data_IF_534612860435
#
_entry.id   IF_534612860435
#
_cell.length_a   1.000
_cell.length_b   1.000
_cell.length_c   1.000
_cell.angle_alpha   90.00
_cell.angle_beta   90.00
_cell.angle_gamma   90.00
#
_symmetry.space_group_name_H-M   'P 1'
#
loop_
_entity.id
_entity.type
_entity.pdbx_description
1 polymer ?
#
# COMPACT_ATOMS: atom_id res chain seq x y z
N UNK A 1 -23.76 -61.87 -20.74
CA UNK A 1 -23.20 -62.89 -20.16
C UNK A 1 -22.13 -62.78 -19.34
N UNK A 2 -21.92 -63.67 -18.29
CA UNK A 2 -21.03 -63.69 -17.04
C UNK A 2 -19.69 -64.10 -17.45
N UNK A 3 -18.80 -63.32 -17.49
CA UNK A 3 -17.81 -64.35 -16.22
C UNK A 3 -16.86 -63.45 -15.26
N UNK A 4 -17.08 -64.41 -14.01
CA UNK A 4 -16.18 -64.28 -12.98
C UNK A 4 -14.53 -64.65 -13.20
N UNK A 5 -13.93 -63.77 -12.06
CA UNK A 5 -12.16 -64.67 -11.83
C UNK A 5 -11.39 -63.77 -11.65
N UNK A 6 -11.29 -63.65 -10.48
CA UNK A 6 -10.77 -64.80 -9.02
C UNK A 6 -9.52 -64.36 -9.05
N UNK A 7 -9.55 -64.01 -7.52
CA UNK A 7 -8.18 -63.68 -6.40
C UNK A 7 -7.47 -64.46 -6.45
N UNK A 8 -5.93 -63.55 -6.52
CA UNK A 8 -5.05 -64.33 -5.89
C UNK A 8 -4.38 -63.54 -4.92
N UNK A 9 -3.97 -63.54 -3.72
CA UNK A 9 -3.34 -62.94 -3.07
C UNK A 9 -2.25 -63.62 -2.91
N UNK A 10 -1.14 -62.52 -2.78
CA UNK A 10 0.65 -63.29 -2.37
C UNK A 10 0.63 -62.45 -1.28
N UNK A 11 0.85 -62.94 0.00
CA UNK A 11 1.42 -62.59 0.83
C UNK A 11 2.92 -63.10 0.58
N UNK A 12 3.68 -61.56 0.62
CA UNK A 12 5.60 -61.56 0.41
C UNK A 12 5.87 -60.17 1.71
N UNK A 13 6.26 -60.88 2.83
CA UNK A 13 6.89 -59.78 3.44
C UNK A 13 8.38 -60.06 3.03
N UNK A 14 8.95 -58.74 3.28
CA UNK A 14 9.66 -57.91 2.94
C UNK A 14 10.50 -57.06 3.46
N UNK A 15 11.25 -57.19 4.48
CA UNK A 15 11.74 -56.67 5.57
C UNK A 15 11.85 -55.44 5.27
N UNK A 16 12.11 -54.12 6.18
CA UNK A 16 11.91 -52.99 6.02
C UNK A 16 13.81 -52.72 6.48
N UNK A 17 14.14 -52.22 5.65
CA UNK A 17 15.63 -51.30 5.65
C UNK A 17 15.26 -49.96 5.37
N UNK A 18 15.31 -49.59 6.75
CA UNK A 18 15.21 -47.98 7.30
C UNK A 18 16.00 -47.16 6.38
N UNK A 19 16.33 -46.74 5.40
CA UNK A 19 17.24 -46.07 4.94
C UNK A 19 16.71 -44.45 5.61
N UNK A 20 17.76 -43.84 6.54
CA UNK A 20 17.37 -42.29 6.54
C UNK A 20 17.41 -41.89 5.45
N UNK A 21 16.60 -41.49 4.36
CA UNK A 21 16.89 -40.37 3.43
C UNK A 21 17.05 -39.18 4.54
N UNK A 22 18.27 -38.62 4.23
CA UNK A 22 18.57 -37.59 4.89
C UNK A 22 18.04 -36.71 4.03
N UNK A 23 16.96 -35.93 3.78
CA UNK A 23 16.05 -35.20 3.19
C UNK A 23 17.39 -34.01 3.16
N UNK A 24 17.86 -33.45 1.71
CA UNK A 24 18.34 -31.80 2.25
C UNK A 24 17.35 -31.45 2.44
N UNK A 25 17.38 -30.49 3.81
CA UNK A 25 16.13 -29.36 3.87
C UNK A 25 16.72 -28.32 2.46
N UNK A 26 16.01 -28.44 1.76
CA UNK A 26 16.12 -27.31 0.91
C UNK A 26 15.61 -26.23 1.74
N UNK A 27 16.88 -25.22 1.80
CA UNK A 27 16.31 -24.03 2.98
C UNK A 27 15.44 -23.64 1.36
N UNK A 28 13.84 -23.35 1.96
CA UNK A 28 13.09 -22.87 1.06
C UNK A 28 13.87 -21.14 1.75
N UNK A 29 14.53 -20.31 0.50
CA UNK A 29 15.00 -19.37 0.56
C UNK A 29 13.91 -19.08 0.25
N UNK A 30 12.71 -18.79 0.79
CA UNK A 30 12.12 -17.65 0.43
C UNK A 30 12.54 -16.58 1.33
N UNK A 31 13.26 -15.67 0.95
CA UNK A 31 13.80 -14.29 1.00
C UNK A 31 12.52 -13.85 1.65
N UNK A 32 12.48 -13.98 3.38
CA UNK A 32 11.46 -13.23 3.95
C UNK A 32 11.60 -11.98 3.44
N UNK A 33 10.88 -11.69 2.61
CA UNK A 33 10.84 -10.18 2.73
C UNK A 33 10.93 -9.29 4.03
N UNK A 34 11.92 -8.09 3.61
CA UNK A 34 12.18 -7.06 5.37
C UNK A 34 10.42 -6.84 5.21
N UNK A 35 9.56 -7.33 4.69
CA UNK A 35 7.94 -6.59 4.44
C UNK A 35 7.20 -8.03 5.43
N UNK A 36 7.85 -9.45 5.50
CA UNK A 36 7.30 -10.31 6.04
C UNK A 36 7.22 -9.99 8.04
N UNK A 37 7.75 -8.86 8.28
CA UNK A 37 7.71 -8.50 9.94
C UNK A 37 6.44 -8.01 9.79
N UNK A 38 5.42 -7.58 8.95
CA UNK A 38 4.39 -6.73 9.03
C UNK A 38 3.10 -7.68 8.41
N UNK A 39 3.60 -9.16 8.78
CA UNK A 39 2.52 -10.15 8.65
C UNK A 39 2.05 -10.69 7.13
N UNK A 40 3.07 -10.91 6.12
CA UNK A 40 2.97 -11.09 4.99
C UNK A 40 1.56 -10.18 4.18
N UNK A 41 2.58 -9.29 3.34
CA UNK A 41 2.00 -8.49 2.71
C UNK A 41 1.33 -9.42 1.51
N UNK A 42 0.11 -9.76 0.79
CA UNK A 42 0.16 -10.51 0.06
C UNK A 42 -0.13 -9.26 -1.20
N UNK A 43 -0.59 -9.52 -2.40
CA UNK A 43 -0.75 -8.33 -3.70
C UNK A 43 -2.07 -8.43 -3.89
N UNK A 44 -2.84 -7.01 -4.15
CA UNK A 44 -4.14 -6.63 -3.94
C UNK A 44 -4.97 -7.28 -4.96
N UNK A 45 -6.08 -7.63 -4.81
CA UNK A 45 -6.79 -8.31 -6.13
C UNK A 45 -6.91 -7.66 -7.43
N UNK A 46 -6.51 -6.28 -7.44
CA UNK A 46 -6.82 -5.45 -8.63
C UNK A 46 -5.34 -4.87 -9.03
N UNK A 47 -4.08 -5.42 -8.32
CA UNK A 47 -2.70 -4.67 -8.26
C UNK A 47 -2.15 -5.14 -9.85
N UNK A 48 -2.99 -5.68 -10.87
CA UNK A 48 -2.58 -6.38 -12.29
C UNK A 48 -2.96 -5.28 -13.02
N UNK A 49 -4.23 -4.19 -12.86
CA UNK A 49 -4.74 -3.17 -13.22
C UNK A 49 -4.18 -1.93 -12.69
N UNK A 50 -3.03 -1.52 -13.59
CA UNK A 50 -2.31 0.21 -12.69
C UNK A 50 -2.73 0.93 -13.02
N UNK A 51 -2.63 1.53 -11.85
CA UNK A 51 -2.98 3.34 -11.52
C UNK A 51 -1.55 3.94 -11.50
N UNK A 52 -1.90 4.79 -12.11
CA UNK A 52 -0.86 6.00 -11.34
C UNK A 52 -1.48 7.46 -10.87
N UNK A 53 -0.42 7.28 -9.41
CA UNK A 53 -1.17 8.79 -9.02
C UNK A 53 0.17 9.98 -8.67
N UNK A 54 -0.46 11.30 -9.04
CA UNK A 54 0.35 12.21 -9.01
C UNK A 54 0.61 12.91 -7.61
N UNK A 55 1.93 13.10 -6.87
CA UNK A 55 1.67 13.29 -5.84
C UNK A 55 2.64 15.11 -5.95
N UNK A 56 2.44 16.03 -5.12
CA UNK A 56 2.83 17.24 -4.96
C UNK A 56 3.88 17.50 -3.83
N UNK A 57 4.91 17.39 -3.78
CA UNK A 57 5.89 17.70 -2.43
C UNK A 57 6.09 19.60 -2.47
N UNK A 58 5.84 19.98 -1.35
CA UNK A 58 5.74 21.21 -1.31
C UNK A 58 7.86 21.92 -0.87
N UNK A 59 8.34 20.54 -0.70
CA UNK A 59 9.95 20.91 -0.22
C UNK A 59 10.54 20.84 -1.55
N UNK A 60 11.67 21.23 -1.91
CA UNK A 60 12.29 21.00 -2.65
C UNK A 60 13.03 19.73 -2.58
N UNK A 61 13.19 18.90 -3.73
CA UNK A 61 13.79 17.90 -3.57
C UNK A 61 14.09 17.26 -5.12
N UNK A 62 14.34 15.79 -4.86
CA UNK A 62 14.82 14.97 -6.25
C UNK A 62 13.44 13.64 -6.06
N UNK A 63 12.62 13.39 -6.96
CA UNK A 63 11.78 12.38 -6.96
C UNK A 63 12.48 11.12 -6.82
N UNK A 64 12.14 9.97 -6.15
CA UNK A 64 12.51 8.62 -6.40
C UNK A 64 12.51 8.08 -7.47
N UNK A 65 13.96 7.37 -7.98
CA UNK A 65 14.17 6.51 -9.05
C UNK A 65 13.17 5.65 -9.23
N UNK A 66 12.15 5.30 -10.44
CA UNK A 66 11.81 4.34 -10.43
C UNK A 66 12.36 2.81 -10.51
N UNK A 67 13.58 2.52 -10.05
CA UNK A 67 14.52 1.84 -9.68
C UNK A 67 14.93 1.08 -8.16
N UNK A 68 13.44 2.44 -7.37
CA UNK A 68 13.56 2.64 -6.12
C UNK A 68 12.60 1.00 -5.51
N UNK A 69 13.59 0.13 -4.45
CA UNK A 69 12.94 -1.28 -4.43
C UNK A 69 11.52 -0.86 -3.49
N UNK A 70 11.66 0.31 -2.76
CA UNK A 70 10.01 0.80 -1.83
C UNK A 70 9.20 1.24 -2.81
N UNK A 71 9.42 2.15 -3.99
CA UNK A 71 8.14 2.60 -5.18
C UNK A 71 7.81 1.07 -5.75
N UNK A 72 8.91 0.24 -6.49
CA UNK A 72 8.84 -1.32 -6.58
C UNK A 72 7.74 -1.91 -5.88
N UNK A 73 7.74 -2.26 -4.47
CA UNK A 73 7.15 -2.82 -4.17
C UNK A 73 5.76 -2.14 -3.74
N UNK A 74 5.52 -1.14 -3.54
CA UNK A 74 4.20 -0.37 -3.64
C UNK A 74 3.50 -1.06 -4.91
N UNK A 75 4.07 -0.80 -6.12
CA UNK A 75 3.65 -1.01 -7.29
C UNK A 75 3.16 -2.60 -7.80
N UNK A 76 4.33 -3.38 -7.33
CA UNK A 76 3.91 -5.05 -7.51
C UNK A 76 2.66 -5.56 -6.20
N UNK A 77 2.45 -4.72 -5.53
CA UNK A 77 1.19 -5.39 -4.19
C UNK A 77 0.26 -4.44 -4.18
N UNK A 78 0.24 -3.62 -4.81
CA UNK A 78 -1.47 -2.41 -5.03
C UNK A 78 -1.10 -2.09 -6.49
N UNK A 79 -0.84 -2.63 -7.70
CA UNK A 79 -0.89 -1.86 -8.72
C UNK A 79 -0.48 -0.59 -8.80
N UNK A 80 -0.74 0.51 -7.83
CA UNK A 80 -0.28 1.50 -7.91
C UNK A 80 1.06 2.15 -7.82
N UNK A 81 1.37 3.30 -9.28
CA UNK A 81 2.57 3.83 -9.58
C UNK A 81 2.66 5.27 -8.99
N UNK A 82 3.21 5.67 -8.15
CA UNK A 82 3.38 6.64 -7.26
C UNK A 82 4.59 8.08 -8.27
N UNK A 83 3.77 8.73 -8.94
CA UNK A 83 4.83 9.80 -9.66
C UNK A 83 4.65 10.95 -8.73
N UNK A 84 5.89 11.67 -7.93
CA UNK A 84 6.25 12.65 -7.00
C UNK A 84 6.89 14.13 -7.99
N UNK A 85 5.93 15.13 -8.01
CA UNK A 85 6.51 16.32 -8.48
C UNK A 85 6.85 17.08 -6.86
N UNK A 86 8.32 17.33 -7.13
CA UNK A 86 8.77 18.10 -6.15
C UNK A 86 8.76 19.82 -6.27
N UNK A 87 8.78 20.97 -5.50
CA UNK A 87 8.68 22.10 -5.69
C UNK A 87 9.94 22.84 -6.58
N UNK A 88 9.64 23.05 -7.67
CA UNK A 88 10.75 24.00 -7.97
C UNK A 88 10.51 25.67 -8.13
N UNK A 89 11.03 26.58 -7.45
CA UNK A 89 11.00 27.71 -7.51
C UNK A 89 10.16 28.49 -6.03
N UNK A 90 9.19 29.07 -6.57
CA UNK A 90 8.24 29.69 -5.32
C UNK A 90 7.03 28.54 -5.42
N UNK A 91 6.85 28.43 -3.77
CA UNK A 91 5.60 27.88 -3.54
C UNK A 91 4.50 28.74 -3.97
N UNK A 92 4.26 29.72 -3.78
CA UNK A 92 3.49 30.85 -3.70
C UNK A 92 2.46 30.90 -4.96
N UNK A 93 3.76 31.07 -5.94
CA UNK A 93 3.55 31.12 -7.31
C UNK A 93 3.11 29.53 -8.28
N UNK A 94 3.64 28.94 -6.97
CA UNK A 94 3.01 27.48 -8.34
C UNK A 94 1.75 27.15 -7.58
N UNK A 95 0.96 27.37 -5.86
CA UNK A 95 0.10 27.13 -5.51
C UNK A 95 -0.84 28.37 -6.47
N UNK A 96 -0.46 29.33 -6.63
CA UNK A 96 -1.43 29.71 -7.61
C UNK A 96 -1.68 29.88 -8.68
N UNK A 97 -0.97 28.89 -9.62
CA UNK A 97 -1.02 28.41 -10.83
C UNK A 97 -1.84 27.43 -10.98
N UNK A 98 -1.64 26.35 -9.61
CA UNK A 98 -3.17 25.68 -9.51
C UNK A 98 -4.41 25.98 -9.46
N UNK A 99 -4.31 26.89 -8.54
CA UNK A 99 -5.76 27.43 -8.06
C UNK A 99 -6.20 27.95 -9.13
N UNK A 100 -5.79 28.88 -9.71
CA UNK A 100 -6.32 29.56 -11.40
C UNK A 100 -6.61 28.59 -12.31
N UNK A 101 -5.89 27.61 -12.23
CA UNK A 101 -6.12 26.37 -13.48
C UNK A 101 -7.12 25.60 -12.43
N UNK A 102 -7.41 24.85 -11.45
CA UNK A 102 -7.77 24.13 -11.28
C UNK A 102 -7.43 22.59 -11.65
N UNK A 103 -6.09 22.79 -11.24
CA UNK A 103 -5.88 21.52 -12.06
C UNK A 103 -4.65 21.23 -10.73
N UNK A 104 -5.02 19.95 -10.15
CA UNK A 104 -4.49 19.52 -9.29
C UNK A 104 -3.99 18.36 -9.18
N UNK A 105 -2.66 17.83 -8.50
CA UNK A 105 -2.17 16.35 -8.78
C UNK A 105 -3.55 15.45 -7.57
N UNK A 106 -3.33 14.28 -7.59
CA UNK A 106 -4.10 13.85 -6.90
C UNK A 106 -3.94 13.31 -5.44
N UNK A 107 -2.51 13.78 -5.08
CA UNK A 107 -2.42 14.46 -3.30
C UNK A 107 -1.18 15.35 -3.09
N UNK A 108 -1.91 15.87 -2.35
CA UNK A 108 -0.80 17.22 -2.16
C UNK A 108 0.29 17.22 -0.61
N UNK A 109 1.49 17.21 -0.59
CA UNK A 109 2.31 17.86 0.75
C UNK A 109 2.18 18.48 0.63
N UNK A 110 0.85 19.62 1.47
CA UNK A 110 0.77 21.10 1.55
C UNK A 110 1.69 21.72 2.67
N UNK A 111 1.70 20.86 3.33
CA UNK A 111 2.37 21.24 5.15
C UNK A 111 1.46 22.30 5.33
N UNK A 112 1.86 23.37 5.87
CA UNK A 112 1.24 24.96 6.27
C UNK A 112 0.26 25.97 5.15
N UNK A 113 0.56 25.06 3.89
CA UNK A 113 0.07 25.89 3.03
C UNK A 113 -1.18 25.26 2.70
N UNK A 114 -1.67 24.20 3.53
CA UNK A 114 -3.08 23.51 3.16
C UNK A 114 -4.35 24.56 3.44
N UNK A 115 -4.11 25.33 4.32
CA UNK A 115 -5.33 26.23 4.33
C UNK A 115 -5.38 26.89 2.68
N UNK A 116 -4.14 27.52 2.46
CA UNK A 116 -4.49 28.28 1.07
C UNK A 116 -5.37 27.35 0.16
N UNK A 117 -5.28 26.26 0.25
CA UNK A 117 -5.73 25.09 -1.04
C UNK A 117 -7.44 24.31 -0.44
N UNK A 118 -7.32 24.51 1.40
CA UNK A 118 -8.51 24.43 1.45
C UNK A 118 -9.95 25.75 1.09
N UNK A 119 -9.09 26.58 1.18
CA UNK A 119 -10.18 27.71 0.88
C UNK A 119 -10.62 28.25 -0.69
N UNK A 120 -8.96 27.90 -1.30
CA UNK A 120 -9.61 27.41 -3.13
C UNK A 120 -10.62 26.04 -3.44
N UNK A 121 -10.86 24.99 -2.64
CA UNK A 121 -11.67 24.23 -2.54
C UNK A 121 -10.84 23.04 -3.30
N UNK A 122 -9.52 23.17 -3.13
CA UNK A 122 -8.75 21.87 -4.19
C UNK A 122 -8.77 20.92 -3.40
N UNK A 123 -9.17 20.70 -2.00
CA UNK A 123 -9.53 18.96 -1.69
C UNK A 123 -10.71 18.54 -1.85
N UNK A 124 -11.17 17.25 -1.57
CA UNK A 124 -12.06 16.76 -1.31
C UNK A 124 -12.27 16.17 0.28
N UNK A 125 -13.52 16.19 0.93
CA UNK A 125 -13.57 15.52 2.10
C UNK A 125 -13.52 14.25 2.30
N UNK A 126 -13.02 13.90 3.37
CA UNK A 126 -12.70 12.04 3.54
C UNK A 126 -13.39 11.63 4.35
N UNK A 127 -13.99 12.25 5.40
CA UNK A 127 -14.86 12.13 6.56
C UNK A 127 -16.22 10.91 5.92
N UNK A 128 -16.07 10.77 4.79
CA UNK A 128 -17.03 9.83 4.03
C UNK A 128 -16.71 8.97 3.51
N UNK A 129 -15.35 8.91 2.93
CA UNK A 129 -14.32 7.73 2.09
C UNK A 129 -14.08 7.20 3.27
N UNK A 130 -13.28 7.27 4.27
CA UNK A 130 -12.53 6.63 5.20
C UNK A 130 -13.39 5.71 5.74
N UNK A 131 -14.43 5.47 6.16
CA UNK A 131 -15.20 4.76 6.69
C UNK A 131 -15.34 3.37 5.77
N UNK A 132 -15.25 3.98 4.48
CA UNK A 132 -15.34 2.64 2.92
C UNK A 132 -14.11 1.84 3.28
N UNK A 133 -13.52 1.93 3.78
CA UNK A 133 -11.71 0.89 3.89
C UNK A 133 -11.65 0.25 4.98
N UNK A 134 -11.71 -0.82 5.72
CA UNK A 134 -11.09 -1.48 6.38
C UNK A 134 -10.39 -0.83 7.34
N UNK A 135 -9.37 -0.84 6.86
CA UNK A 135 -7.77 -0.49 7.16
C UNK A 135 -7.83 0.84 7.65
N UNK A 136 -8.13 1.95 6.45
CA UNK A 136 -8.28 3.47 6.79
C UNK A 136 -9.33 3.60 8.08
N UNK A 137 -10.72 3.00 8.29
CA UNK A 137 -11.50 3.37 9.33
C UNK A 137 -10.68 2.41 10.70
N UNK A 138 -9.85 1.54 10.47
CA UNK A 138 -9.41 1.22 11.95
C UNK A 138 -8.38 2.11 12.16
N UNK A 139 -7.59 2.65 11.44
CA UNK A 139 -6.61 3.97 11.72
C UNK A 139 -7.45 4.98 11.71
N UNK A 140 -8.15 5.90 11.43
CA UNK A 140 -8.61 6.91 10.94
C UNK A 140 -9.60 6.84 12.57
N UNK A 141 -10.17 5.97 12.44
CA UNK A 141 -11.77 6.06 13.39
C UNK A 141 -11.63 6.95 14.71
N UNK A 142 -10.34 6.50 15.48
CA UNK A 142 -10.27 7.53 16.64
C UNK A 142 -9.41 8.54 16.66
N UNK A 143 -9.52 9.41 15.62
CA UNK A 143 -8.62 10.40 15.30
C UNK A 143 -9.53 11.18 14.43
N UNK A 144 -10.52 10.94 14.16
CA UNK A 144 -11.17 11.87 12.50
C UNK A 144 -11.92 13.44 13.16
N UNK A 145 -12.07 13.31 14.52
CA UNK A 145 -12.70 13.91 15.73
C UNK A 145 -11.86 15.43 15.68
N UNK A 146 -10.36 14.96 15.72
CA UNK A 146 -9.25 15.75 15.93
C UNK A 146 -8.62 16.26 14.79
N UNK A 147 -9.04 15.64 13.95
CA UNK A 147 -8.44 16.09 12.07
C UNK A 147 -9.55 16.89 11.22
N UNK A 148 -10.48 17.23 11.92
CA UNK A 148 -12.31 17.58 11.13
C UNK A 148 -11.65 19.09 11.77
N UNK A 149 -11.70 19.90 10.39
CA UNK A 149 -11.25 21.55 10.38
C UNK A 149 -12.54 22.17 11.23
N UNK A 150 -12.83 23.47 11.22
CA UNK A 150 -13.85 23.96 11.29
C UNK A 150 -15.15 24.64 10.42
N UNK A 151 -14.96 23.69 9.65
CA UNK A 151 -15.63 23.86 8.24
C UNK A 151 -16.78 22.38 8.88
N UNK A 152 -16.64 21.59 9.70
CA UNK A 152 -16.80 20.04 10.01
C UNK A 152 -16.21 18.89 9.03
N UNK A 153 -15.44 19.40 8.37
CA UNK A 153 -14.63 18.10 7.08
C UNK A 153 -13.33 17.92 7.66
N UNK A 154 -12.98 16.64 6.92
CA UNK A 154 -11.70 16.40 7.23
C UNK A 154 -10.93 15.87 5.67
N UNK A 155 -9.87 17.16 5.30
CA UNK A 155 -9.22 17.17 4.10
C UNK A 155 -7.67 15.90 4.29
N UNK A 156 -7.24 16.23 5.49
CA UNK A 156 -5.87 15.48 5.66
C UNK A 156 -5.95 13.79 6.32
N UNK A 157 -4.69 13.32 5.87
CA UNK A 157 -4.53 12.16 6.97
C UNK A 157 -3.11 12.32 7.18
N UNK A 158 -3.19 12.74 8.36
CA UNK A 158 -1.71 12.71 9.10
C UNK A 158 -1.29 11.15 9.35
N UNK A 159 0.17 11.17 9.41
CA UNK A 159 0.69 9.71 9.32
C UNK A 159 1.24 9.83 11.18
N UNK A 160 0.44 9.08 12.04
CA UNK A 160 0.26 9.16 12.96
C UNK A 160 1.78 8.50 13.95
N UNK A 161 2.98 8.52 13.40
CA UNK A 161 3.42 7.40 13.87
C UNK A 161 4.19 8.14 15.24
N UNK A 162 4.36 9.56 15.50
CA UNK A 162 4.32 10.42 15.97
C UNK A 162 3.76 10.53 17.78
N UNK A 163 2.46 10.21 17.30
CA UNK A 163 1.11 10.70 18.51
C UNK A 163 1.36 9.79 19.68
N UNK A 164 2.17 9.08 19.50
CA UNK A 164 1.68 7.85 20.98
C UNK A 164 3.43 8.09 21.93
N UNK A 165 3.72 9.17 22.42
CA UNK A 165 4.41 9.61 23.72
C UNK A 165 3.84 10.49 24.27
N UNK A 166 3.13 10.53 25.45
CA UNK A 166 2.95 10.85 26.82
C UNK A 166 2.33 10.28 27.56
#
# INVERSE_FOLDING_TARGET
MKKRGMLTMVLASAMAVSTLAVVPAAADETAASSLDIYGGLTPMEDADDPITYTIFVRDPGVAPSEDNPVIKKIQELTGVTLKFEYLVGDLDQKLGVMIAGGDYPDAIFAGDAATKLMDAGAFIPLEDEIPKYENLNAMYSQVTDYLTQEDGHMYNMEIYGTMKND
#
